data_IF_854063999852
#
_entry.id   IF_854063999852
#
_cell.length_a   1.000
_cell.length_b   1.000
_cell.length_c   1.000
_cell.angle_alpha   90.00
_cell.angle_beta   90.00
_cell.angle_gamma   90.00
#
_symmetry.space_group_name_H-M   'P 1'
#
loop_
_entity.id
_entity.type
_entity.pdbx_description
1 polymer ?
#
# COMPACT_ATOMS: atom_id res chain seq x y z
N UNK A 1 15.58 -3.49 -1.01
CA UNK A 1 14.18 -2.98 -0.60
C UNK A 1 14.30 -1.55 -0.29
N UNK A 2 15.51 -0.88 -0.14
CA UNK A 2 15.68 0.29 0.43
C UNK A 2 15.21 1.68 -0.35
N UNK A 3 15.13 1.29 -1.67
CA UNK A 3 14.53 2.38 -2.68
C UNK A 3 13.15 2.56 -2.75
N UNK A 4 12.31 1.39 -2.39
CA UNK A 4 10.97 1.03 -1.98
C UNK A 4 10.79 2.21 -0.93
N UNK A 5 11.20 2.20 0.35
CA UNK A 5 10.71 2.89 1.35
C UNK A 5 11.29 4.21 0.99
N UNK A 6 11.93 4.46 -0.06
CA UNK A 6 12.88 5.96 0.05
C UNK A 6 10.71 6.74 -0.90
N UNK A 7 10.94 5.60 -1.92
CA UNK A 7 9.65 6.19 -2.56
C UNK A 7 8.51 6.13 -2.30
N UNK A 8 8.21 5.50 -1.05
CA UNK A 8 7.12 5.27 -0.23
C UNK A 8 7.00 6.62 0.67
N UNK A 9 7.94 6.96 1.38
CA UNK A 9 7.81 7.97 2.62
C UNK A 9 8.15 9.53 1.28
N UNK A 10 8.39 9.59 0.23
CA UNK A 10 8.32 10.90 -0.86
C UNK A 10 6.69 10.62 -1.12
N UNK A 11 6.41 9.51 -1.63
CA UNK A 11 4.74 9.65 -2.21
C UNK A 11 3.67 9.95 -0.76
N UNK A 12 4.32 9.85 0.66
CA UNK A 12 3.68 9.91 1.56
C UNK A 12 3.56 11.84 1.43
N UNK A 13 5.19 12.30 1.75
CA UNK A 13 5.07 13.34 2.15
C UNK A 13 4.53 14.46 1.08
N UNK A 14 4.17 13.75 -0.61
CA UNK A 14 3.82 14.34 -1.51
C UNK A 14 2.52 14.75 -0.99
N UNK A 15 1.33 13.31 -0.56
CA UNK A 15 0.46 13.26 -0.06
C UNK A 15 0.06 14.40 0.59
N UNK A 16 0.88 14.47 1.97
CA UNK A 16 0.75 15.37 3.06
C UNK A 16 0.70 17.15 2.81
N UNK A 17 1.42 17.24 1.58
CA UNK A 17 1.81 18.68 1.21
C UNK A 17 0.04 19.32 0.78
N UNK A 18 -0.75 18.23 0.31
CA UNK A 18 -2.35 19.16 0.40
C UNK A 18 -2.97 19.64 1.26
N UNK A 19 -2.68 19.28 2.15
CA UNK A 19 -3.20 19.92 4.01
C UNK A 19 -2.54 21.17 3.63
N UNK A 20 -1.04 21.34 3.70
CA UNK A 20 -1.20 23.23 3.42
C UNK A 20 -1.79 23.67 2.80
N UNK A 21 -1.89 23.35 1.47
CA UNK A 21 -2.50 24.22 0.10
C UNK A 21 -3.94 24.27 0.61
N UNK A 22 -4.88 23.46 1.58
CA UNK A 22 -6.22 23.58 1.95
C UNK A 22 -6.13 24.56 2.77
N UNK A 23 -5.60 24.41 3.91
CA UNK A 23 -5.25 25.44 4.44
C UNK A 23 -4.93 27.01 4.61
N UNK A 24 -4.00 27.23 3.21
CA UNK A 24 -3.96 28.56 1.99
C UNK A 24 -5.53 29.23 1.81
N UNK A 25 -5.97 28.26 1.35
CA UNK A 25 -6.98 28.30 0.26
C UNK A 25 -8.48 28.60 1.34
N UNK A 26 -8.71 27.95 2.28
CA UNK A 26 -9.47 28.16 3.56
C UNK A 26 -9.49 29.32 3.84
N UNK A 27 -7.94 29.74 4.27
CA UNK A 27 -7.94 30.82 4.66
C UNK A 27 -7.88 32.83 3.98
N UNK A 28 -7.05 31.88 2.70
CA UNK A 28 -7.15 33.27 1.65
C UNK A 28 -8.40 33.57 1.20
N UNK A 29 -9.45 32.67 0.85
CA UNK A 29 -10.74 32.50 0.05
C UNK A 29 -12.00 33.11 0.49
N UNK A 30 -12.47 33.94 0.39
CA UNK A 30 -13.67 34.67 1.14
C UNK A 30 -15.26 34.27 0.59
N UNK A 31 -15.19 33.32 -0.90
CA UNK A 31 -16.34 32.98 -1.03
C UNK A 31 -16.69 31.76 -0.39
N UNK A 32 -17.90 31.07 -0.58
CA UNK A 32 -18.56 29.81 0.22
C UNK A 32 -18.17 28.37 -1.09
N UNK A 33 -16.80 28.27 -1.53
CA UNK A 33 -16.54 27.36 -2.10
C UNK A 33 -15.33 26.14 -0.36
N UNK A 34 -15.92 24.89 -1.10
CA UNK A 34 -15.30 23.89 -0.47
C UNK A 34 -14.11 23.33 -0.50
N UNK A 35 -13.06 23.39 -0.15
CA UNK A 35 -11.51 22.70 -0.73
C UNK A 35 -11.41 21.23 0.25
N UNK A 36 -12.21 20.47 0.33
CA UNK A 36 -11.97 19.72 0.81
C UNK A 36 -12.22 18.43 0.42
N UNK A 37 -11.84 18.50 -0.76
CA UNK A 37 -11.52 17.62 -1.84
C UNK A 37 -9.90 17.39 -2.13
N UNK A 38 -9.15 18.21 -1.44
CA UNK A 38 -8.44 18.22 -1.23
C UNK A 38 -7.65 17.36 -0.06
N UNK A 39 -8.42 17.49 0.87
CA UNK A 39 -8.25 16.68 2.11
C UNK A 39 -8.59 14.97 1.19
N UNK A 40 -9.64 14.93 0.55
CA UNK A 40 -9.93 13.55 -0.02
C UNK A 40 -9.05 12.82 -0.48
N UNK A 41 -8.04 14.26 -1.58
CA UNK A 41 -7.02 13.58 -2.21
C UNK A 41 -6.16 12.46 -1.86
N UNK A 42 -6.02 13.43 -0.51
CA UNK A 42 -4.91 13.04 0.63
C UNK A 42 -4.81 11.84 0.80
N UNK A 43 -6.41 11.59 1.44
CA UNK A 43 -6.60 9.83 1.61
C UNK A 43 -6.29 9.03 0.44
N UNK A 44 -6.72 9.67 -0.61
CA UNK A 44 -6.81 8.55 -2.03
C UNK A 44 -5.09 8.59 -2.18
N UNK A 45 -4.33 9.17 -2.18
CA UNK A 45 -3.12 9.09 -2.47
C UNK A 45 -1.95 8.54 -1.39
N UNK A 46 -2.18 8.89 0.13
CA UNK A 46 -1.87 8.18 0.83
C UNK A 46 -2.00 6.64 0.48
N UNK A 47 -3.52 6.39 0.74
CA UNK A 47 -3.75 4.85 0.35
C UNK A 47 -2.67 4.01 -1.17
N UNK A 48 -2.48 5.30 -1.79
CA UNK A 48 -1.97 4.58 -3.14
C UNK A 48 -0.42 4.76 -2.89
N UNK A 49 -0.08 4.98 -2.01
CA UNK A 49 1.27 5.39 -2.02
C UNK A 49 1.45 4.11 -1.34
N UNK A 50 0.74 3.27 0.01
CA UNK A 50 1.04 2.22 0.67
C UNK A 50 0.84 0.83 -0.19
N UNK A 51 -0.31 1.03 -0.94
CA UNK A 51 -0.35 -0.19 -2.32
C UNK A 51 0.89 -0.54 -2.98
N UNK A 52 1.26 0.43 -3.44
CA UNK A 52 2.38 0.43 -4.28
C UNK A 52 3.58 -0.26 -3.48
N UNK A 53 3.88 0.48 -2.03
CA UNK A 53 5.14 0.07 -1.54
C UNK A 53 4.99 -1.04 -1.16
N UNK A 54 3.36 -2.06 -0.77
CA UNK A 54 3.56 -3.24 -0.46
C UNK A 54 3.56 -3.92 -2.15
N UNK A 55 2.75 -3.50 -3.04
CA UNK A 55 3.49 -3.75 -4.31
C UNK A 55 5.43 -4.35 -4.44
N UNK A 56 6.08 -2.94 -4.27
CA UNK A 56 7.22 -2.89 -4.28
C UNK A 56 7.98 -3.75 -3.70
N UNK A 57 8.01 -3.78 -2.02
CA UNK A 57 8.01 -5.02 -1.54
C UNK A 57 8.09 -6.62 -1.74
N UNK A 58 6.88 -6.69 -2.36
CA UNK A 58 6.57 -7.90 -2.84
C UNK A 58 7.17 -8.72 -4.00
N UNK A 59 7.37 -7.59 -4.56
CA UNK A 59 8.37 -7.91 -6.22
C UNK A 59 9.62 -7.78 -6.14
N UNK A 60 10.35 -7.44 -5.18
CA UNK A 60 11.57 -7.28 -4.90
C UNK A 60 11.82 -8.46 -4.18
N UNK A 61 11.33 -9.08 -3.33
CA UNK A 61 11.07 -9.75 -2.14
C UNK A 61 11.15 -11.39 -2.84
N UNK A 62 9.99 -11.50 -3.85
CA UNK A 62 10.08 -12.71 -4.86
C UNK A 62 11.44 -13.12 -5.41
N UNK A 63 11.58 -12.00 -6.50
CA UNK A 63 12.98 -11.49 -7.21
C UNK A 63 14.32 -12.22 -6.41
N UNK A 64 14.40 -11.14 -5.14
CA UNK A 64 15.50 -11.89 -3.92
C UNK A 64 15.36 -13.77 -3.62
N UNK A 65 14.26 -13.99 -4.21
CA UNK A 65 13.85 -15.42 -3.90
C UNK A 65 14.51 -16.27 -4.97
N UNK A 66 13.76 -16.12 -5.83
CA UNK A 66 14.40 -16.52 -7.67
C UNK A 66 15.60 -16.46 -7.71
N UNK A 67 16.58 -15.11 -7.36
CA UNK A 67 17.77 -15.26 -6.95
C UNK A 67 19.08 -16.26 -5.89
N UNK A 68 18.09 -16.91 -4.92
CA UNK A 68 18.42 -17.00 -4.09
C UNK A 68 18.98 -16.60 -3.13
N UNK A 69 18.82 -14.96 -3.09
CA UNK A 69 19.62 -14.19 -1.49
C UNK A 69 18.61 -13.61 -0.78
N UNK A 70 17.27 -14.29 -0.30
CA UNK A 70 16.31 -15.01 0.48
C UNK A 70 15.52 -16.63 0.53
N UNK A 71 15.74 -16.84 1.69
CA UNK A 71 14.65 -18.09 1.64
C UNK A 71 13.36 -18.02 1.34
N UNK A 72 12.90 -19.48 0.54
CA UNK A 72 12.01 -19.43 0.18
C UNK A 72 10.63 -19.89 0.85
N UNK A 73 9.28 -19.45 0.60
CA UNK A 73 8.00 -19.39 1.57
C UNK A 73 7.23 -20.31 1.17
N UNK A 74 6.24 -21.12 1.80
CA UNK A 74 5.69 -21.65 1.26
C UNK A 74 4.39 -21.31 0.36
N UNK A 75 3.82 -19.54 0.60
CA UNK A 75 3.29 -18.86 -0.70
C UNK A 75 4.16 -18.94 -1.84
N UNK A 76 5.39 -18.66 -1.78
CA UNK A 76 6.31 -18.64 -2.47
C UNK A 76 6.37 -19.75 -3.66
N UNK A 77 6.42 -20.79 -3.25
CA UNK A 77 6.53 -22.11 -3.93
C UNK A 77 5.21 -22.60 -4.45
N UNK A 78 4.08 -22.41 -3.84
CA UNK A 78 3.03 -22.45 -4.20
C UNK A 78 2.15 -21.65 -5.56
N UNK A 79 3.39 -21.10 -5.95
CA UNK A 79 3.25 -19.96 -6.59
C UNK A 79 3.05 -20.44 -8.06
N UNK A 80 2.28 -20.32 -9.10
CA UNK A 80 2.06 -21.06 -10.15
C UNK A 80 2.38 -19.79 -11.00
N UNK A 81 3.45 -20.14 -12.09
CA UNK A 81 3.59 -19.36 -13.07
C UNK A 81 3.06 -19.87 -14.44
N UNK A 82 2.84 -19.35 -15.57
CA UNK A 82 2.47 -20.22 -16.94
C UNK A 82 3.40 -20.44 -17.34
N UNK A 83 3.10 -22.03 -18.53
CA UNK A 83 4.04 -22.58 -19.03
C UNK A 83 4.57 -21.63 -20.38
N UNK A 84 4.08 -20.61 -20.98
CA UNK A 84 4.62 -19.81 -21.83
C UNK A 84 5.97 -18.75 -20.87
N UNK A 85 5.95 -18.67 -19.27
CA UNK A 85 6.92 -17.72 -18.91
C UNK A 85 7.74 -19.23 -18.18
N UNK A 86 7.82 -20.04 -18.37
CA UNK A 86 8.51 -21.16 -17.78
C UNK A 86 9.69 -20.99 -19.06
N UNK A 87 9.29 -21.30 -20.55
CA UNK A 87 9.20 -21.89 -21.66
C UNK A 87 10.26 -20.48 -21.65
N UNK A 88 9.75 -18.65 -21.57
CA UNK A 88 10.95 -17.75 -22.09
C UNK A 88 11.74 -18.17 -20.55
N UNK A 89 11.98 -18.42 -19.51
CA UNK A 89 12.76 -18.43 -18.40
C UNK A 89 14.02 -19.56 -18.94
N UNK A 90 13.20 -20.51 -19.52
CA UNK A 90 14.43 -21.39 -19.79
C UNK A 90 15.02 -21.03 -21.09
N UNK A 91 14.90 -20.84 -22.20
CA UNK A 91 15.27 -19.76 -23.30
C UNK A 91 16.27 -18.11 -23.04
N UNK A 92 16.14 -17.90 -21.88
CA UNK A 92 16.55 -16.41 -21.33
C UNK A 92 17.95 -16.72 -21.15
N UNK A 93 18.84 -15.56 -22.44
CA UNK A 93 19.85 -15.09 -22.09
C UNK A 93 20.13 -13.88 -22.23
N UNK A 94 19.34 -13.20 -22.58
CA UNK A 94 19.37 -11.43 -22.28
C UNK A 94 18.30 -10.98 -22.91
N UNK A 95 17.35 -10.37 -22.23
CA UNK A 95 17.71 -9.83 -20.85
C UNK A 95 17.58 -11.67 -20.02
N UNK A 96 18.41 -10.98 -18.40
CA UNK A 96 18.69 -12.08 -17.84
C UNK A 96 17.30 -12.76 -16.96
N UNK A 97 17.48 -13.96 -16.53
CA UNK A 97 16.30 -15.03 -16.16
C UNK A 97 15.69 -13.81 -15.32
N UNK A 98 16.15 -13.92 -14.00
CA UNK A 98 15.48 -13.10 -12.84
C UNK A 98 14.53 -11.62 -13.79
N UNK A 99 15.19 -10.89 -14.43
CA UNK A 99 14.78 -10.04 -15.44
C UNK A 99 12.81 -10.58 -15.90
N UNK A 100 13.08 -11.55 -16.40
CA UNK A 100 11.55 -12.06 -17.57
C UNK A 100 10.92 -12.76 -16.13
N UNK A 101 11.37 -13.24 -14.68
CA UNK A 101 10.43 -13.69 -13.55
C UNK A 101 9.77 -12.47 -12.73
N UNK A 102 10.89 -11.47 -12.76
CA UNK A 102 9.84 -10.19 -12.37
C UNK A 102 9.13 -9.97 -13.53
N UNK A 103 8.92 -9.77 -14.53
CA UNK A 103 8.10 -9.37 -15.76
C UNK A 103 6.65 -10.22 -15.49
N UNK A 104 6.99 -11.59 -15.70
CA UNK A 104 5.54 -12.46 -14.87
C UNK A 104 5.24 -11.66 -13.79
N UNK A 105 5.60 -11.87 -12.51
CA UNK A 105 5.34 -11.73 -11.37
C UNK A 105 4.78 -10.14 -11.49
N UNK A 106 5.13 -8.81 -12.15
CA UNK A 106 4.70 -8.08 -12.09
C UNK A 106 3.46 -7.98 -12.83
N UNK A 107 2.90 -8.59 -13.91
CA UNK A 107 1.97 -8.99 -14.65
C UNK A 107 0.78 -9.80 -13.84
N UNK A 108 1.41 -10.46 -12.72
CA UNK A 108 -0.17 -11.20 -11.85
C UNK A 108 0.00 -10.29 -11.02
N UNK A 109 0.86 -9.73 -10.07
CA UNK A 109 0.61 -8.78 -9.07
C UNK A 109 0.01 -7.63 -9.65
N UNK A 110 -0.25 -6.84 -10.63
CA UNK A 110 -1.40 -5.55 -11.04
C UNK A 110 -2.82 -5.77 -10.73
N UNK A 111 -3.23 -7.08 -10.77
CA UNK A 111 -4.48 -7.24 -11.05
C UNK A 111 -5.06 -7.60 -9.27
N UNK A 112 -4.21 -7.12 -7.70
CA UNK A 112 -4.10 -7.23 -6.70
C UNK A 112 -4.05 -6.01 -6.14
N UNK A 113 -5.32 -5.73 -5.29
CA UNK A 113 -4.29 -4.36 -4.36
C UNK A 113 -4.07 -4.97 -3.00
N UNK A 114 -2.84 -4.41 -2.41
CA UNK A 114 -2.73 -4.66 -1.14
C UNK A 114 -2.70 -3.51 -0.35
N UNK A 115 -3.68 -3.23 -0.04
CA UNK A 115 -4.44 -2.52 0.84
C UNK A 115 -5.34 -2.71 2.32
N UNK A 116 -6.15 -3.68 2.17
CA UNK A 116 -6.94 -4.38 3.33
C UNK A 116 -5.99 -5.40 4.12
N UNK A 117 -6.28 -5.67 5.28
CA UNK A 117 -5.01 -6.41 6.26
C UNK A 117 -5.46 -7.59 6.09
N UNK A 118 -6.31 -8.32 5.51
CA UNK A 118 -5.89 -10.13 4.77
C UNK A 118 -5.10 -9.89 3.52
N UNK A 119 -5.19 -8.74 2.50
CA UNK A 119 -4.57 -8.65 1.24
C UNK A 119 -3.20 -8.46 1.51
N UNK A 120 -2.37 -7.52 2.64
CA UNK A 120 -0.97 -7.29 2.86
C UNK A 120 -0.90 -8.47 3.81
N UNK A 121 -1.37 -9.10 4.59
CA UNK A 121 -0.45 -10.01 5.19
C UNK A 121 -0.77 -11.26 4.06
N UNK A 122 -1.22 -11.86 2.97
CA UNK A 122 -1.41 -12.43 1.86
C UNK A 122 -0.14 -12.31 1.28
N UNK A 123 -0.50 -10.84 0.66
CA UNK A 123 0.69 -10.57 -0.11
C UNK A 123 2.01 -10.86 0.65
N UNK A 124 2.47 -10.24 2.32
CA UNK A 124 3.44 -10.79 2.74
C UNK A 124 4.07 -12.22 2.68
N UNK A 125 3.29 -12.68 2.53
CA UNK A 125 2.94 -14.31 2.52
C UNK A 125 4.15 -15.26 1.67
N UNK A 126 4.13 -14.47 0.48
CA UNK A 126 5.21 -14.96 -0.76
C UNK A 126 6.53 -14.50 0.04
N UNK A 127 6.97 -13.54 1.09
CA UNK A 127 8.31 -13.05 1.03
C UNK A 127 8.56 -13.26 2.72
N UNK A 128 7.53 -13.87 3.27
CA UNK A 128 7.93 -13.49 5.16
C UNK A 128 7.25 -14.61 5.82
N UNK A 129 7.90 -15.88 5.74
CA UNK A 129 7.48 -17.18 6.91
C UNK A 129 6.91 -16.93 7.79
N UNK A 130 5.92 -15.73 8.08
CA UNK A 130 5.61 -15.59 9.77
C UNK A 130 4.40 -15.62 9.79
N UNK A 131 3.49 -16.38 10.38
CA UNK A 131 2.28 -17.24 10.54
C UNK A 131 1.08 -15.92 11.25
N UNK A 132 1.72 -14.95 12.40
CA UNK A 132 1.20 -14.00 12.92
C UNK A 132 1.71 -12.44 12.71
N UNK A 133 1.58 -11.91 11.33
CA UNK A 133 2.41 -11.33 10.37
C UNK A 133 1.93 -9.76 11.11
N UNK A 134 0.50 -9.24 11.20
CA UNK A 134 -0.52 -8.74 12.08
C UNK A 134 0.05 -8.32 13.87
N UNK A 135 0.49 -9.61 14.46
CA UNK A 135 0.50 -9.03 15.90
C UNK A 135 2.03 -8.87 15.70
N UNK A 136 3.21 -9.43 14.87
CA UNK A 136 4.56 -8.55 14.67
C UNK A 136 4.21 -7.55 14.54
N UNK A 137 3.58 -7.01 13.33
CA UNK A 137 3.67 -5.26 13.04
C UNK A 137 3.03 -4.29 13.94
N UNK A 138 1.68 -4.78 14.60
CA UNK A 138 1.13 -4.22 15.97
C UNK A 138 2.30 -3.89 16.90
N UNK A 139 3.11 -4.80 17.51
CA UNK A 139 3.93 -4.85 18.31
C UNK A 139 5.09 -3.62 17.96
N UNK A 140 5.25 -3.71 16.86
CA UNK A 140 6.14 -2.69 16.32
C UNK A 140 5.98 -1.24 16.42
N UNK A 141 4.40 -1.57 16.43
CA UNK A 141 3.61 -0.30 16.15
C UNK A 141 3.09 0.25 17.49
N UNK A 142 3.73 -0.57 18.24
CA UNK A 142 3.11 -0.09 20.00
C UNK A 142 1.46 -0.12 20.16
N UNK A 143 1.14 -0.69 19.40
CA UNK A 143 -0.06 -0.85 19.36
C UNK A 143 -0.95 -2.23 19.28
N UNK A 144 -2.71 -2.22 19.87
CA UNK A 144 -2.81 -3.77 19.99
C UNK A 144 -3.12 -3.92 18.10
N UNK A 145 -3.72 -5.32 18.12
CA UNK A 145 -3.38 -6.22 16.60
C UNK A 145 -4.49 -6.26 15.86
N UNK A 146 -5.50 -5.83 16.75
CA UNK A 146 -7.16 -5.65 16.09
C UNK A 146 -7.67 -3.80 15.99
N UNK A 147 -7.04 -3.13 17.04
CA UNK A 147 -6.96 -1.98 16.57
C UNK A 147 -6.35 -1.37 15.22
N UNK A 148 -5.19 -1.93 15.03
CA UNK A 148 -4.16 -1.66 13.81
C UNK A 148 -4.74 -1.82 12.15
N UNK A 149 -5.71 -3.77 12.49
CA UNK A 149 -6.22 -4.01 11.50
C UNK A 149 -7.44 -3.17 11.34
N UNK A 150 -8.01 -2.69 12.05
CA UNK A 150 -9.19 -2.12 11.93
C UNK A 150 -9.00 -0.74 11.49
N UNK A 151 -7.99 0.02 12.28
CA UNK A 151 -7.69 1.20 11.28
C UNK A 151 -7.42 1.34 9.96
N UNK A 152 -6.42 -0.02 9.49
CA UNK A 152 -6.15 0.26 8.13
C UNK A 152 -7.58 -0.40 7.65
N UNK A 153 -8.39 -0.84 8.18
CA UNK A 153 -9.76 -0.89 6.94
C UNK A 153 -10.69 0.13 7.10
N UNK A 154 -10.78 1.31 8.25
CA UNK A 154 -11.68 2.07 8.04
C UNK A 154 -10.43 3.02 6.84
N UNK A 155 -9.45 3.28 7.08
CA UNK A 155 -8.76 3.78 5.87
C UNK A 155 -9.29 3.62 4.17
N UNK A 156 -8.94 2.57 4.26
CA UNK A 156 -9.20 1.80 3.07
C UNK A 156 -11.30 2.26 2.44
N UNK A 157 -12.11 1.42 3.44
CA UNK A 157 -13.10 1.49 3.41
C UNK A 157 -13.69 3.53 2.90
N UNK A 158 -12.82 4.16 3.38
CA UNK A 158 -12.94 5.96 3.60
C UNK A 158 -12.52 6.08 2.09
N UNK A 159 -11.68 5.71 1.97
CA UNK A 159 -10.70 5.64 0.08
C UNK A 159 -11.87 5.27 -0.82
N UNK A 160 -12.38 4.02 -0.47
CA UNK A 160 -13.18 3.39 -1.64
C UNK A 160 -14.54 3.97 -1.64
N UNK A 161 -14.87 4.50 -0.35
CA UNK A 161 -16.03 5.65 -0.57
C UNK A 161 -15.93 6.41 -1.60
N UNK A 162 -14.61 7.64 -1.33
CA UNK A 162 -14.07 8.53 -2.21
C UNK A 162 -14.39 8.11 -3.40
N UNK A 163 -13.12 7.26 -4.13
CA UNK A 163 -13.10 6.87 -5.37
C UNK A 163 -13.96 6.34 -6.25
N UNK A 164 -14.79 5.25 -5.18
CA UNK A 164 -15.91 4.23 -5.90
C UNK A 164 -17.76 5.05 -5.90
N UNK A 165 -18.00 5.58 -4.31
CA UNK A 165 -19.26 6.26 -4.25
C UNK A 165 -18.74 7.64 -4.40
N UNK A 166 -18.17 8.52 -4.98
CA UNK A 166 -17.87 9.69 -4.76
C UNK A 166 -18.07 10.79 -3.55
N UNK A 167 -17.97 9.91 -2.76
CA UNK A 167 -17.86 10.37 -1.27
C UNK A 167 -19.26 10.29 -0.55
N UNK A 168 -20.40 10.32 -1.32
CA UNK A 168 -21.78 10.46 -0.89
C UNK A 168 -22.81 9.88 -0.33
N UNK A 169 -23.25 10.18 0.70
CA UNK A 169 -24.08 9.70 1.65
C UNK A 169 -25.37 9.50 1.22
N UNK A 170 -25.90 7.99 1.36
CA UNK A 170 -26.83 7.85 0.12
C UNK A 170 -28.35 8.15 1.07
N UNK A 171 -28.36 8.78 2.48
CA UNK A 171 -29.56 8.82 2.77
C UNK A 171 -29.77 10.07 2.98
N UNK A 172 -29.01 10.98 2.33
CA UNK A 172 -28.43 12.95 2.68
C UNK A 172 -28.43 13.35 1.37
N UNK A 173 -27.81 12.66 0.04
CA UNK A 173 -27.08 12.81 -1.10
C UNK A 173 -26.19 13.97 -1.04
N UNK A 174 -25.20 14.17 0.63
CA UNK A 174 -24.54 15.09 0.65
C UNK A 174 -23.13 14.51 1.06
N UNK A 175 -22.06 14.97 0.40
CA UNK A 175 -20.85 14.10 0.75
C UNK A 175 -20.62 13.91 2.25
N UNK A 176 -19.75 13.10 2.41
CA UNK A 176 -19.37 12.85 4.29
C UNK A 176 -18.25 13.96 4.50
N UNK A 177 -18.57 14.44 5.59
CA UNK A 177 -17.78 15.75 6.30
C UNK A 177 -16.34 14.89 6.72
N UNK A 178 -15.20 15.95 6.27
CA UNK A 178 -13.93 15.57 6.26
C UNK A 178 -13.17 16.28 7.23
N UNK A 179 -11.94 16.08 8.00
CA UNK A 179 -11.24 17.07 8.71
C UNK A 179 -9.79 16.66 8.53
N UNK A 180 -9.16 17.64 8.72
CA UNK A 180 -7.49 17.71 8.60
C UNK A 180 -6.66 16.58 9.58
N UNK A 181 -8.12 16.79 10.96
CA UNK A 181 -7.37 15.70 11.48
C UNK A 181 -7.32 14.32 11.43
N UNK A 182 -8.96 14.11 10.84
CA UNK A 182 -8.76 12.47 10.22
C UNK A 182 -7.74 12.12 9.30
N UNK A 183 -7.79 13.58 7.74
CA UNK A 183 -6.32 13.27 7.09
C UNK A 183 -5.11 13.19 7.13
N UNK A 184 -4.56 13.74 8.52
CA UNK A 184 -3.40 13.49 8.69
C UNK A 184 -3.01 12.65 9.68
N UNK A 185 -4.15 11.93 10.62
CA UNK A 185 -4.32 10.96 11.35
C UNK A 185 -4.01 9.97 10.25
N UNK A 186 -4.73 9.46 9.33
CA UNK A 186 -4.74 8.19 8.09
C UNK A 186 -3.58 8.17 7.84
N UNK A 187 -3.12 9.20 7.34
CA UNK A 187 -1.84 8.90 6.23
C UNK A 187 -0.66 9.53 7.34
N UNK A 188 -0.48 9.56 8.54
CA UNK A 188 0.43 9.26 9.59
C UNK A 188 0.50 7.47 10.10
N UNK A 189 -1.01 7.20 10.01
CA UNK A 189 -0.50 5.96 10.22
C UNK A 189 0.02 4.89 9.39
N UNK A 190 -0.74 5.49 7.96
CA UNK A 190 -0.26 4.64 6.95
C UNK A 190 1.20 4.42 6.55
N UNK A 191 1.88 5.60 7.36
CA UNK A 191 3.28 5.67 7.13
C UNK A 191 4.21 4.88 8.18
N UNK A 192 3.85 5.04 9.25
CA UNK A 192 3.75 4.09 10.23
C UNK A 192 3.73 2.82 10.13
N UNK A 193 2.51 2.21 9.49
CA UNK A 193 2.37 1.02 9.15
C UNK A 193 3.53 0.51 8.04
N UNK A 194 3.60 0.68 6.91
CA UNK A 194 4.38 0.79 5.90
C UNK A 194 6.05 0.72 6.64
N UNK A 195 6.26 1.57 7.66
CA UNK A 195 7.43 1.71 7.99
C UNK A 195 7.99 -0.15 8.99
N UNK A 196 6.67 0.11 9.81
CA UNK A 196 6.79 -1.21 10.69
C UNK A 196 7.12 -2.47 9.62
N UNK A 197 6.21 -2.51 8.78
CA UNK A 197 6.00 -3.82 7.69
C UNK A 197 7.83 -4.11 6.82
N UNK A 198 8.45 -2.52 6.87
CA UNK A 198 9.79 -2.69 6.20
C UNK A 198 10.72 -3.33 7.16
N UNK A 199 10.90 -2.61 8.91
CA UNK A 199 11.55 -2.85 9.39
C UNK A 199 11.57 -4.66 9.44
N UNK A 200 10.56 -5.06 9.50
CA UNK A 200 10.11 -6.27 10.18
C UNK A 200 10.67 -7.28 8.77
N UNK A 201 10.59 -6.97 7.44
CA UNK A 201 10.77 -8.43 6.35
C UNK A 201 12.44 -7.97 5.77
N UNK A 202 13.19 -6.99 6.38
CA UNK A 202 14.56 -6.67 5.88
C UNK A 202 15.40 -8.11 6.31
#
# INVERSE_FOLDING_TARGET
>A
MHNALNLFRKNIEEAESLTPVYEYLEGSISTPLSFDDLLRAQIVYSVSAFDKFMHDLIRIGMVEIFMGNRPTTPQYLAEAITISTYSELISATFPPKEFVFEQAIIRKLKTVSYQTPDNVAKGLSYIWNEPQKWQKIASNMAMDTETVKTELKLIVDQRNRIVHEADINPLTNQKYSITKSDCQSATNFLKKAGEAIYVLIL
#
